data_IF_078064113428
#
_entry.id   IF_078064113428
#
_cell.length_a   1.000
_cell.length_b   1.000
_cell.length_c   1.000
_cell.angle_alpha   90.00
_cell.angle_beta   90.00
_cell.angle_gamma   90.00
#
_symmetry.space_group_name_H-M   'P 1'
#
loop_
_entity.id
_entity.type
_entity.pdbx_description
1 polymer ?
#
# COMPACT_ATOMS: atom_id res chain seq x y z
N UNK A 1 12.19 -28.50 9.50
CA UNK A 1 11.80 -26.95 9.90
C UNK A 1 10.32 -26.53 9.37
N UNK A 2 9.42 -25.79 10.63
CA UNK A 2 8.12 -25.24 10.15
C UNK A 2 8.18 -24.23 9.00
N UNK A 3 7.73 -24.01 8.44
CA UNK A 3 7.80 -22.66 7.28
C UNK A 3 7.50 -21.69 8.59
N UNK A 4 7.47 -20.21 8.76
CA UNK A 4 6.97 -18.95 9.04
C UNK A 4 6.06 -18.45 8.03
N UNK A 5 4.61 -18.65 8.73
CA UNK A 5 3.87 -17.50 7.91
C UNK A 5 3.86 -16.79 8.16
N UNK A 6 2.85 -15.99 7.12
CA UNK A 6 2.86 -14.85 7.68
C UNK A 6 0.71 -14.39 6.66
N UNK A 7 0.30 -13.90 7.51
CA UNK A 7 -1.58 -13.72 7.00
C UNK A 7 -1.11 -12.18 6.08
N UNK A 8 -1.06 -12.88 5.07
CA UNK A 8 -1.28 -11.66 4.26
C UNK A 8 -1.94 -10.56 3.98
N UNK A 9 -3.49 -10.79 3.77
CA UNK A 9 -4.67 -10.04 4.28
C UNK A 9 -4.09 -8.90 5.43
N UNK A 10 -3.15 -9.09 6.16
CA UNK A 10 -3.14 -7.88 6.89
C UNK A 10 -1.57 -7.10 6.32
N UNK A 11 -1.53 -7.24 5.81
CA UNK A 11 -0.20 -6.86 4.62
C UNK A 11 -0.34 -5.98 3.61
N UNK A 12 -1.60 -6.53 3.05
CA UNK A 12 -2.60 -6.42 1.93
C UNK A 12 -3.55 -4.85 2.72
N UNK A 13 -3.83 -5.10 3.26
CA UNK A 13 -4.68 -4.05 4.05
C UNK A 13 -4.10 -2.74 4.77
N UNK A 14 -2.52 -3.35 4.89
CA UNK A 14 -1.43 -1.91 4.93
C UNK A 14 -1.37 -1.38 3.67
N UNK A 15 -1.02 -2.25 2.71
CA UNK A 15 -0.62 -1.25 1.45
C UNK A 15 -1.92 -0.59 1.24
N UNK A 16 -3.05 -1.08 1.10
CA UNK A 16 -4.24 -0.63 0.47
C UNK A 16 -4.32 0.80 1.30
N UNK A 17 -4.56 1.05 3.00
CA UNK A 17 -4.04 2.27 3.14
C UNK A 17 -2.85 2.88 2.93
N UNK A 18 -1.53 2.56 2.88
CA UNK A 18 -0.63 3.04 2.18
C UNK A 18 -1.01 4.06 1.19
N UNK A 19 -1.46 3.34 -0.16
CA UNK A 19 -2.08 3.31 -1.38
C UNK A 19 -2.77 4.68 -1.30
N UNK A 20 -3.91 4.71 -0.79
CA UNK A 20 -5.05 5.66 -0.07
C UNK A 20 -4.44 6.97 0.27
N UNK A 21 -3.87 7.04 1.21
CA UNK A 21 -3.14 8.10 1.78
C UNK A 21 -2.35 9.00 1.07
N UNK A 22 -1.03 7.97 0.34
CA UNK A 22 -0.41 8.77 -0.74
C UNK A 22 -1.62 9.34 -1.49
N UNK A 23 -2.10 8.45 -2.41
CA UNK A 23 -3.28 9.19 -3.56
C UNK A 23 -3.99 10.53 -3.38
N UNK A 24 -4.70 10.29 -2.23
CA UNK A 24 -5.35 11.58 -1.93
C UNK A 24 -4.40 12.28 -1.25
N UNK A 25 -3.42 12.25 -0.87
CA UNK A 25 -2.30 13.23 -0.65
C UNK A 25 -1.88 14.04 -1.71
N UNK A 26 -1.78 13.18 -2.90
CA UNK A 26 -1.06 13.63 -3.78
C UNK A 26 -2.66 14.74 -5.41
N UNK A 27 -4.01 14.15 -4.42
CA UNK A 27 -4.94 14.92 -5.43
C UNK A 27 -5.49 14.23 -6.02
N UNK A 28 -5.38 12.80 -6.72
CA UNK A 28 -5.36 12.51 -7.01
C UNK A 28 -6.85 11.01 -7.17
N UNK A 29 -7.40 11.16 -8.14
CA UNK A 29 -8.28 10.36 -8.56
C UNK A 29 -8.09 8.52 -8.57
N UNK A 30 -8.41 7.83 -8.34
CA UNK A 30 -8.30 6.27 -8.71
C UNK A 30 -7.87 6.50 -10.38
N UNK A 31 -8.68 6.88 -11.11
CA UNK A 31 -8.36 6.79 -12.61
C UNK A 31 -7.55 7.55 -12.94
N UNK A 32 -7.30 8.96 -12.24
CA UNK A 32 -5.64 9.25 -12.48
C UNK A 32 -4.71 9.11 -12.37
N UNK A 33 -4.81 8.18 -11.38
CA UNK A 33 -3.19 7.14 -11.10
C UNK A 33 -3.22 6.62 -11.43
N UNK A 34 -3.93 5.63 -11.64
CA UNK A 34 -3.91 4.72 -13.12
C UNK A 34 -3.29 5.17 -14.32
N UNK A 35 -3.95 5.76 -14.95
CA UNK A 35 -3.46 6.63 -16.38
C UNK A 35 -1.62 7.02 -15.80
N UNK A 36 -1.16 7.48 -15.19
CA UNK A 36 -0.29 8.02 -14.78
C UNK A 36 0.85 6.61 -14.79
N UNK A 37 0.27 5.72 -13.75
CA UNK A 37 0.83 4.69 -13.92
C UNK A 37 0.86 3.63 -14.74
N UNK A 38 -0.14 3.62 -16.26
CA UNK A 38 -0.08 3.11 -16.76
C UNK A 38 -0.45 1.67 -16.68
N UNK A 39 -1.74 1.86 -15.47
CA UNK A 39 -2.67 0.28 -15.22
C UNK A 39 -3.87 1.03 -15.28
N UNK A 40 -4.96 -0.08 -15.40
CA UNK A 40 -6.42 -0.20 -15.40
C UNK A 40 -6.82 0.53 -14.35
N UNK A 41 -7.85 1.90 -13.84
CA UNK A 41 -8.23 1.55 -12.46
C UNK A 41 -8.97 0.72 -11.75
N UNK A 42 -9.66 -0.11 -12.48
CA UNK A 42 -9.34 -1.59 -11.29
C UNK A 42 -8.72 -1.94 -10.55
N UNK A 43 -7.35 -2.06 -11.63
CA UNK A 43 -6.18 -2.89 -10.33
C UNK A 43 -6.01 -1.52 -9.43
N UNK A 44 -6.32 -0.58 -9.36
CA UNK A 44 -6.25 0.70 -8.25
C UNK A 44 -7.51 0.43 -7.09
N UNK A 45 -8.28 0.16 -7.68
CA UNK A 45 -9.46 -0.06 -6.85
C UNK A 45 -9.39 -1.43 -6.62
N UNK A 46 -9.26 -2.32 -7.00
CA UNK A 46 -8.53 -3.80 -6.12
C UNK A 46 -7.64 -3.52 -5.25
N UNK A 47 -6.42 -3.29 -5.25
CA UNK A 47 -5.29 -2.62 -4.37
C UNK A 47 -5.57 -2.10 -3.20
N UNK A 48 -6.45 -1.28 -3.66
CA UNK A 48 -7.29 -0.15 -2.37
C UNK A 48 -7.92 -0.81 -1.23
N UNK A 49 -8.67 -1.93 -2.11
CA UNK A 49 -9.75 -2.66 -1.19
C UNK A 49 -9.28 -4.03 -0.97
N UNK A 50 -8.09 -4.33 -0.95
CA UNK A 50 -7.54 -5.50 -0.98
C UNK A 50 -8.30 -6.91 -1.53
N UNK A 51 -8.60 -6.86 -2.04
CA UNK A 51 -9.13 -7.57 -3.06
C UNK A 51 -8.88 -8.43 -4.94
N UNK A 52 -8.68 -9.22 -4.81
CA UNK A 52 -8.52 -9.40 -6.15
C UNK A 52 -9.28 -10.07 -7.48
N UNK A 53 -9.11 -10.00 -8.61
CA UNK A 53 -10.36 -10.02 -9.48
C UNK A 53 -10.89 -11.75 -9.19
N UNK A 54 -9.97 -12.16 -8.55
CA UNK A 54 -10.24 -14.21 -8.19
C UNK A 54 -11.02 -14.63 -6.92
N UNK A 55 -11.62 -13.44 -6.43
CA UNK A 55 -12.11 -13.52 -4.86
C UNK A 55 -11.37 -14.08 -3.98
N UNK A 56 -10.00 -13.51 -4.02
CA UNK A 56 -8.82 -13.40 -2.96
C UNK A 56 -8.75 -12.49 -2.34
N UNK A 57 -7.29 -12.37 -1.73
CA UNK A 57 -6.67 -10.96 -1.57
C UNK A 57 -5.85 -10.75 -2.51
N UNK A 58 -5.75 -8.83 -2.45
CA UNK A 58 -4.62 -8.53 -3.58
C UNK A 58 -3.26 -8.77 -3.49
N UNK A 59 -2.59 -9.40 -4.30
CA UNK A 59 -1.35 -9.69 -4.13
C UNK A 59 -0.96 -9.28 -5.76
N UNK A 60 -0.33 -7.48 -5.67
CA UNK A 60 0.05 -7.00 -6.76
C UNK A 60 1.08 -7.26 -7.20
N UNK A 61 1.94 -7.59 -8.14
CA UNK A 61 3.30 -7.56 -8.79
C UNK A 61 3.92 -6.52 -7.98
N UNK A 62 5.46 -6.67 -8.20
CA UNK A 62 6.30 -6.01 -7.32
C UNK A 62 6.52 -4.42 -8.15
N UNK A 63 6.75 -4.99 -9.78
CA UNK A 63 6.12 -3.99 -10.74
C UNK A 63 5.23 -3.29 -10.74
N UNK A 64 4.23 -3.67 -10.43
CA UNK A 64 3.09 -2.43 -10.06
C UNK A 64 3.05 -1.71 -9.06
N UNK A 65 3.33 -2.25 -7.76
CA UNK A 65 4.12 -1.31 -6.65
C UNK A 65 4.76 -0.28 -7.21
N UNK A 66 6.18 -0.51 -8.19
CA UNK A 66 7.10 0.14 -8.31
C UNK A 66 6.41 1.64 -8.91
N UNK A 67 5.51 0.92 -10.11
CA UNK A 67 5.19 1.58 -10.95
C UNK A 67 3.98 2.87 -10.44
N UNK A 68 3.22 2.50 -9.56
CA UNK A 68 2.35 3.29 -8.70
C UNK A 68 3.53 4.15 -7.68
N UNK A 69 4.26 3.82 -7.52
CA UNK A 69 5.21 4.98 -6.70
C UNK A 69 5.96 5.89 -7.78
N UNK A 70 5.95 5.37 -8.92
CA UNK A 70 6.62 6.67 -9.92
C UNK A 70 5.23 7.70 -9.83
N UNK A 71 4.18 7.20 -10.28
CA UNK A 71 3.05 7.79 -10.44
C UNK A 71 2.78 8.84 -9.65
N UNK A 72 3.50 8.44 -8.29
CA UNK A 72 2.69 9.28 -7.11
C UNK A 72 3.92 10.24 -6.35
N UNK A 73 5.25 9.62 -7.40
CA UNK A 73 6.19 10.78 -7.11
C UNK A 73 7.03 10.19 -5.83
N UNK A 74 6.89 9.25 -5.04
CA UNK A 74 7.76 8.62 -3.94
C UNK A 74 8.44 7.57 -3.68
N UNK A 75 9.52 7.46 -2.88
CA UNK A 75 9.99 6.13 -2.88
C UNK A 75 9.40 4.99 -2.83
N UNK A 76 9.68 3.78 -3.53
CA UNK A 76 8.36 2.59 -3.53
C UNK A 76 8.61 2.06 -2.20
N UNK A 77 9.65 1.92 -1.19
CA UNK A 77 9.43 1.90 0.78
C UNK A 77 8.40 3.38 1.12
N UNK A 78 7.87 4.03 0.69
CA UNK A 78 6.49 4.66 1.03
C UNK A 78 5.18 4.06 1.18
N UNK A 79 5.42 2.83 -0.27
CA UNK A 79 3.74 2.19 -0.08
C UNK A 79 4.40 0.85 0.34
N UNK A 80 5.45 0.33 1.10
CA UNK A 80 5.30 -0.98 1.13
C UNK A 80 5.40 -0.65 2.63
N UNK A 81 4.62 -1.94 3.29
CA UNK A 81 4.49 -1.67 4.68
C UNK A 81 5.71 -2.07 5.71
N UNK A 82 5.84 -2.05 6.72
CA UNK A 82 6.56 -2.74 8.01
C UNK A 82 8.19 -3.03 7.59
N UNK A 83 8.37 -2.07 6.76
CA UNK A 83 9.83 -2.34 5.80
C UNK A 83 11.18 -2.08 6.73
N UNK A 84 11.18 -1.40 7.63
CA UNK A 84 11.74 -1.07 8.72
C UNK A 84 12.10 -2.61 9.96
N UNK A 85 11.35 -3.06 10.21
CA UNK A 85 11.39 -4.71 10.58
C UNK A 85 11.35 -5.69 10.17
N UNK A 86 11.30 -6.47 11.14
CA UNK A 86 11.57 -7.88 10.59
C UNK A 86 10.11 -8.45 10.02
N UNK A 87 9.80 -9.31 9.35
CA UNK A 87 8.49 -9.97 9.02
C UNK A 87 7.66 -10.67 10.01
N UNK A 88 6.48 -10.15 10.59
CA UNK A 88 5.74 -10.57 11.39
C UNK A 88 4.58 -11.39 10.67
N UNK A 89 3.92 -12.32 11.76
CA UNK A 89 2.99 -12.82 10.85
C UNK A 89 1.80 -12.39 10.31
N UNK A 90 1.11 -11.42 11.59
CA UNK A 90 0.31 -9.80 11.03
C UNK A 90 0.88 -8.87 10.50
N UNK A 91 0.57 -7.86 9.65
CA UNK A 91 1.35 -6.98 9.77
C UNK A 91 1.27 -5.49 11.30
N UNK A 92 2.20 -5.34 11.18
CA UNK A 92 2.07 -4.64 12.50
C UNK A 92 1.73 -2.86 12.66
N UNK A 93 1.22 -2.63 11.43
CA UNK A 93 -0.06 -1.29 10.91
C UNK A 93 -0.67 -1.30 11.49
N UNK A 94 -1.42 -2.50 11.31
CA UNK A 94 -2.92 -3.18 11.43
C UNK A 94 -3.13 -3.16 12.49
N UNK A 95 -2.51 -3.11 13.62
CA UNK A 95 -2.55 -3.90 15.10
C UNK A 95 -3.29 -2.60 15.90
N UNK A 96 -3.64 -1.94 15.82
CA UNK A 96 -4.64 -1.14 16.17
C UNK A 96 -4.99 0.54 15.52
N UNK A 97 -5.88 0.91 15.72
CA UNK A 97 -6.17 2.54 15.09
C UNK A 97 -5.21 3.45 14.97
N UNK A 98 -4.57 3.27 16.93
CA UNK A 98 -3.39 4.02 16.88
C UNK A 98 -1.97 3.62 15.84
N UNK A 99 -1.43 2.66 15.69
CA UNK A 99 -0.84 2.02 15.13
C UNK A 99 -1.25 2.39 13.34
N UNK A 100 -2.26 2.44 12.99
CA UNK A 100 -2.61 3.00 11.38
C UNK A 100 -3.21 4.72 11.30
N UNK A 101 -3.02 5.05 12.29
CA UNK A 101 -3.04 6.97 12.04
C UNK A 101 -1.27 7.05 12.44
N UNK A 102 -0.45 6.02 13.25
CA UNK A 102 1.10 6.66 13.24
C UNK A 102 1.97 6.68 11.96
N UNK A 103 1.19 5.17 11.05
CA UNK A 103 1.69 5.60 9.42
C UNK A 103 1.43 6.54 8.70
N UNK A 104 -0.16 6.73 9.17
CA UNK A 104 -0.90 8.15 7.46
C UNK A 104 -0.03 9.18 8.32
N UNK A 105 0.32 9.33 9.23
CA UNK A 105 1.24 10.40 10.10
C UNK A 105 2.33 11.00 9.31
N UNK A 106 2.82 9.50 9.40
CA UNK A 106 4.36 9.42 9.22
C UNK A 106 4.60 9.65 7.37
N UNK A 107 3.37 9.19 6.83
CA UNK A 107 3.59 9.17 5.32
C UNK A 107 3.53 11.18 4.61
N UNK A 108 2.45 11.42 5.66
CA UNK A 108 2.17 12.68 5.18
C UNK A 108 3.43 13.81 5.87
N UNK A 109 4.07 13.41 6.80
CA UNK A 109 5.45 14.10 7.06
C UNK A 109 6.62 13.93 5.96
N UNK A 110 6.37 12.58 5.57
CA UNK A 110 7.30 12.25 4.27
C UNK A 110 7.12 12.85 3.20
N UNK A 111 5.65 13.28 2.84
CA UNK A 111 5.70 14.33 1.77
C UNK A 111 6.20 15.45 1.58
N UNK A 112 6.08 15.94 3.16
CA UNK A 112 5.88 17.36 3.42
C UNK A 112 7.95 18.00 3.40
N UNK A 113 8.33 16.79 3.49
CA UNK A 113 9.71 16.97 3.67
C UNK A 113 10.29 17.58 2.00
N UNK A 114 9.46 17.10 1.30
CA UNK A 114 9.77 17.83 -0.29
C UNK A 114 10.01 19.45 -0.40
#
# INVERSE_FOLDING_TARGET
>A
MKARTIEWKTYGDSLARRLVTLRRARGLSQEKLAELAGLHRNQISNIERNVSSNDGVSDPHLSTVYRLAAALDVAPALLMPDLDRRVAKKSPEQASGKAIAAVEAALQDALDER
#
